data_IF_929349923574
#
_entry.id   IF_929349923574
#
_cell.length_a   1.000
_cell.length_b   1.000
_cell.length_c   1.000
_cell.angle_alpha   90.00
_cell.angle_beta   90.00
_cell.angle_gamma   90.00
#
_symmetry.space_group_name_H-M   'P 1'
#
loop_
_entity.id
_entity.type
_entity.pdbx_description
1 polymer ?
#
# COMPACT_ATOMS: atom_id res chain seq x y z
N UNK A 1 -17.63 63.50 23.15
CA UNK A 1 -16.53 64.04 24.62
C UNK A 1 -16.05 62.59 24.83
N UNK A 2 -14.76 62.61 24.61
CA UNK A 2 -13.16 63.11 24.52
C UNK A 2 -12.17 62.62 23.32
N UNK A 3 -11.77 63.11 22.77
CA UNK A 3 -10.94 62.60 21.26
C UNK A 3 -9.22 61.77 22.19
N UNK A 4 -8.69 60.90 21.83
CA UNK A 4 -7.52 60.92 21.99
C UNK A 4 -6.84 60.27 20.87
N UNK A 5 -5.57 60.81 20.74
CA UNK A 5 -5.08 61.30 19.25
C UNK A 5 -4.01 59.91 19.29
N UNK A 6 -3.45 59.14 17.99
CA UNK A 6 -2.50 58.45 17.81
C UNK A 6 -1.17 58.67 17.39
N UNK A 7 -0.69 59.26 17.81
CA UNK A 7 0.83 59.75 17.43
C UNK A 7 2.00 58.70 16.13
N UNK A 8 2.15 59.46 15.10
CA UNK A 8 2.80 59.36 14.03
C UNK A 8 4.44 58.40 14.15
N UNK A 9 4.75 57.65 13.29
CA UNK A 9 6.06 56.90 13.71
C UNK A 9 6.66 58.17 11.99
N UNK A 10 8.09 58.52 12.47
CA UNK A 10 8.63 58.74 10.93
C UNK A 10 9.38 58.42 10.35
N UNK A 11 9.53 57.87 8.77
CA UNK A 11 10.01 57.26 8.11
C UNK A 11 11.49 57.75 8.10
N UNK A 12 12.38 56.38 7.86
CA UNK A 12 13.27 56.68 7.29
C UNK A 12 14.10 56.26 6.28
N UNK A 13 14.47 57.55 5.66
CA UNK A 13 15.25 57.55 4.05
C UNK A 13 16.69 56.16 4.81
N UNK A 14 16.60 55.61 3.20
CA UNK A 14 17.89 54.79 2.98
C UNK A 14 18.82 55.20 1.37
N UNK A 15 19.42 55.07 1.58
CA UNK A 15 20.59 56.02 0.81
C UNK A 15 21.39 54.77 0.17
N UNK A 16 21.13 54.91 -1.19
CA UNK A 16 21.94 53.65 -1.71
C UNK A 16 23.35 53.80 -1.97
N UNK A 17 24.11 53.08 -1.90
CA UNK A 17 25.17 53.27 -2.44
C UNK A 17 25.89 51.70 -3.23
N UNK A 18 26.11 51.64 -4.40
CA UNK A 18 26.20 50.66 -5.32
C UNK A 18 27.33 50.28 -5.12
N UNK A 19 28.27 49.59 -5.10
CA UNK A 19 29.64 49.03 -5.05
C UNK A 19 29.69 47.28 -5.72
N UNK A 20 29.72 47.90 -7.20
CA UNK A 20 30.41 46.62 -8.05
C UNK A 20 31.77 46.23 -7.63
N UNK A 21 31.93 45.00 -6.80
CA UNK A 21 33.04 44.37 -6.89
C UNK A 21 32.50 43.23 -7.91
N UNK A 22 33.53 43.18 -9.17
CA UNK A 22 34.10 42.15 -10.13
C UNK A 22 34.67 40.91 -9.19
N UNK A 23 34.41 39.53 -8.59
CA UNK A 23 35.39 38.57 -8.22
C UNK A 23 35.64 37.82 -9.74
N UNK A 24 36.79 38.06 -10.33
CA UNK A 24 36.68 36.91 -11.60
C UNK A 24 37.31 35.17 -10.45
N UNK A 25 36.60 34.58 -10.94
CA UNK A 25 37.08 32.92 -10.28
C UNK A 25 37.82 32.56 -11.79
N UNK A 26 39.26 32.55 -11.62
CA UNK A 26 39.81 31.68 -11.84
C UNK A 26 39.63 30.05 -11.76
N UNK A 27 38.84 29.11 -12.01
CA UNK A 27 38.57 28.14 -11.61
C UNK A 27 39.85 27.11 -12.64
N UNK A 28 41.00 27.22 -11.98
CA UNK A 28 42.36 25.86 -12.50
C UNK A 28 41.58 24.38 -11.69
N UNK A 29 40.53 23.98 -12.82
CA UNK A 29 40.56 22.37 -12.67
C UNK A 29 41.32 21.59 -13.40
N UNK A 30 42.38 21.10 -12.18
CA UNK A 30 43.64 19.64 -12.27
C UNK A 30 42.22 18.97 -12.55
N UNK A 31 41.74 18.39 -13.88
CA UNK A 31 40.70 17.31 -13.84
C UNK A 31 42.02 15.91 -13.75
N UNK A 32 41.74 15.13 -12.31
CA UNK A 32 42.67 13.92 -12.30
C UNK A 32 41.65 12.64 -13.38
N UNK A 33 42.04 11.96 -13.71
CA UNK A 33 41.72 10.66 -14.88
C UNK A 33 40.89 9.97 -13.32
N UNK A 34 39.56 10.05 -14.11
CA UNK A 34 38.59 9.64 -13.29
C UNK A 34 38.69 7.40 -14.24
N UNK A 35 39.47 7.10 -12.85
CA UNK A 35 39.30 5.71 -13.54
C UNK A 35 37.45 5.65 -13.52
N UNK A 36 37.44 5.17 -14.96
CA UNK A 36 36.33 4.15 -15.28
C UNK A 36 35.89 3.01 -13.94
N UNK A 37 35.81 2.44 -13.61
CA UNK A 37 35.53 1.36 -12.56
C UNK A 37 34.27 0.90 -12.84
N UNK A 38 34.25 -0.14 -13.62
CA UNK A 38 33.05 -1.01 -14.47
C UNK A 38 31.62 -0.44 -13.19
N UNK A 39 30.55 -0.16 -13.67
CA UNK A 39 29.63 -0.17 -12.68
C UNK A 39 29.57 -1.59 -11.68
N UNK A 40 29.74 -1.79 -10.74
CA UNK A 40 29.52 -3.22 -9.73
C UNK A 40 27.69 -3.39 -9.89
N UNK A 41 28.25 -4.74 -10.30
CA UNK A 41 26.68 -5.66 -10.50
C UNK A 41 25.86 -5.44 -9.69
N UNK A 42 24.92 -5.09 -9.86
CA UNK A 42 23.10 -5.07 -9.21
C UNK A 42 23.85 -5.56 -8.05
N UNK A 43 23.19 -5.09 -7.14
CA UNK A 43 22.70 -5.98 -6.00
C UNK A 43 21.44 -6.99 -5.95
N UNK A 44 21.76 -8.01 -5.74
CA UNK A 44 20.47 -8.73 -5.64
C UNK A 44 19.52 -8.56 -4.63
N UNK A 45 18.22 -7.89 -4.74
CA UNK A 45 17.72 -7.63 -3.78
C UNK A 45 15.77 -8.18 -3.85
N UNK A 46 15.88 -9.03 -2.58
CA UNK A 46 14.67 -9.86 -2.34
C UNK A 46 13.99 -8.85 -1.23
N UNK A 47 14.09 -7.54 -0.88
CA UNK A 47 13.72 -7.35 0.99
C UNK A 47 12.59 -7.09 0.77
N UNK A 48 11.96 -6.17 -0.88
CA UNK A 48 10.40 -6.02 -1.03
C UNK A 48 10.45 -5.86 -2.36
N UNK A 49 8.92 -5.29 -2.41
CA UNK A 49 8.21 -5.57 -3.48
C UNK A 49 8.03 -4.33 -4.47
N UNK A 50 8.39 -3.18 -3.83
CA UNK A 50 8.15 -1.87 -4.28
C UNK A 50 9.32 -1.07 -4.64
N UNK A 51 10.70 -2.30 -4.88
CA UNK A 51 12.35 -0.98 -4.89
C UNK A 51 12.59 -0.98 -6.75
N UNK A 52 11.26 -1.71 -7.43
CA UNK A 52 11.64 -1.27 -9.40
C UNK A 52 10.72 -0.38 -9.66
N UNK A 53 10.67 0.42 -10.62
CA UNK A 53 10.24 1.36 -11.41
C UNK A 53 8.37 0.88 -11.57
N UNK A 54 8.35 1.80 -12.73
CA UNK A 54 6.55 0.71 -13.22
C UNK A 54 7.41 -0.01 -14.45
N UNK A 55 6.17 -0.76 -14.99
CA UNK A 55 6.08 -1.66 -15.89
C UNK A 55 6.27 -1.20 -17.27
N UNK A 56 6.71 -1.35 -18.29
CA UNK A 56 7.55 -0.27 -19.13
C UNK A 56 6.40 -0.20 -20.14
N UNK A 57 4.89 -0.63 -20.32
CA UNK A 57 4.42 -0.46 -20.83
C UNK A 57 3.49 0.99 -20.08
N UNK A 58 3.80 0.99 -19.17
CA UNK A 58 2.98 2.27 -18.08
C UNK A 58 3.89 3.49 -18.41
N UNK A 59 5.16 3.28 -18.64
CA UNK A 59 6.59 4.27 -18.77
C UNK A 59 5.63 4.71 -20.28
N UNK A 60 5.70 3.85 -21.03
CA UNK A 60 5.32 3.99 -22.56
C UNK A 60 4.39 4.98 -22.70
N UNK A 61 3.07 4.29 -21.79
CA UNK A 61 1.58 5.23 -22.03
C UNK A 61 1.69 6.76 -21.45
N UNK A 62 2.51 7.39 -19.89
CA UNK A 62 2.99 8.29 -19.78
C UNK A 62 3.64 9.44 -20.75
N UNK A 63 4.31 8.83 -21.63
CA UNK A 63 5.61 9.17 -22.51
C UNK A 63 4.61 9.83 -23.73
N UNK A 64 3.39 8.89 -24.15
CA UNK A 64 2.63 9.36 -25.21
C UNK A 64 1.96 10.22 -25.01
N UNK A 65 1.54 10.47 -23.84
CA UNK A 65 0.35 11.56 -22.94
C UNK A 65 0.75 12.82 -22.48
N UNK A 66 2.14 12.06 -22.26
CA UNK A 66 2.88 13.69 -21.68
C UNK A 66 2.52 15.08 -21.91
N UNK A 67 2.31 15.25 -23.16
CA UNK A 67 1.91 16.93 -23.98
C UNK A 67 0.60 16.64 -24.18
N UNK A 68 -0.45 15.85 -23.78
CA UNK A 68 -1.89 15.76 -23.92
C UNK A 68 -2.70 16.87 -22.87
N UNK A 69 -3.08 18.22 -22.93
CA UNK A 69 -3.42 18.31 -22.01
C UNK A 69 -4.94 17.93 -21.84
N UNK A 70 -4.95 17.86 -20.43
CA UNK A 70 -6.22 16.74 -19.17
C UNK A 70 -6.75 17.91 -18.39
N UNK A 71 -8.06 17.77 -18.27
CA UNK A 71 -9.02 18.73 -17.17
C UNK A 71 -8.29 17.49 -15.86
N UNK A 72 -8.19 18.37 -14.53
CA UNK A 72 -7.57 17.83 -13.94
C UNK A 72 -8.15 17.32 -13.04
N UNK A 73 -7.69 16.73 -11.43
CA UNK A 73 -8.06 15.98 -10.35
C UNK A 73 -8.84 14.99 -10.71
N UNK A 74 -8.19 13.99 -11.58
CA UNK A 74 -8.83 12.82 -11.92
C UNK A 74 -10.21 12.60 -12.37
N UNK A 75 -10.58 13.80 -13.27
CA UNK A 75 -11.96 13.97 -13.85
C UNK A 75 -11.90 13.85 -15.49
N UNK A 76 -10.46 13.56 -15.75
CA UNK A 76 -9.90 12.94 -17.11
C UNK A 76 -10.74 12.00 -17.90
N UNK A 77 -10.52 11.75 -19.38
CA UNK A 77 -11.42 11.00 -20.01
C UNK A 77 -10.49 9.17 -19.65
N UNK A 78 -8.48 9.32 -18.88
CA UNK A 78 -7.82 8.38 -18.70
C UNK A 78 -8.84 7.73 -17.56
N UNK A 79 -8.97 8.64 -16.36
CA UNK A 79 -9.63 8.06 -15.27
C UNK A 79 -10.63 7.52 -15.18
N UNK A 80 -11.60 7.89 -16.43
CA UNK A 80 -12.80 7.27 -16.81
C UNK A 80 -12.60 6.04 -17.53
N UNK A 81 -11.52 5.65 -18.39
CA UNK A 81 -11.48 4.54 -18.93
C UNK A 81 -11.00 3.52 -17.48
N UNK A 82 -9.91 4.06 -16.70
CA UNK A 82 -10.20 3.23 -15.91
C UNK A 82 -10.61 2.41 -15.19
N UNK A 83 -11.87 3.42 -14.59
CA UNK A 83 -12.52 3.16 -13.57
C UNK A 83 -13.59 2.45 -14.38
N UNK A 84 -13.99 2.37 -15.59
CA UNK A 84 -14.87 1.20 -16.06
C UNK A 84 -14.07 -0.08 -16.25
N UNK A 85 -13.13 -0.04 -16.93
CA UNK A 85 -12.01 -1.43 -16.62
C UNK A 85 -12.26 -1.89 -14.95
N UNK A 86 -11.81 -1.00 -14.43
CA UNK A 86 -12.43 -1.62 -12.49
C UNK A 86 -13.61 -1.82 -12.72
N UNK A 87 -14.82 -1.37 -12.72
CA UNK A 87 -16.36 -1.72 -12.89
C UNK A 87 -16.65 -3.11 -13.48
N UNK A 88 -16.08 -3.25 -14.69
CA UNK A 88 -16.20 -4.59 -15.32
C UNK A 88 -15.56 -5.65 -14.78
N UNK A 89 -14.31 -5.08 -14.38
CA UNK A 89 -13.65 -6.33 -13.61
C UNK A 89 -13.79 -6.78 -12.26
N UNK A 90 -14.84 -6.21 -11.80
CA UNK A 90 -15.72 -6.90 -10.35
C UNK A 90 -16.77 -6.60 -10.47
N UNK A 91 -17.63 -6.31 -11.44
CA UNK A 91 -18.51 -6.36 -11.81
C UNK A 91 -19.99 -6.09 -11.10
N UNK A 92 -19.54 -4.16 -10.91
CA UNK A 92 -20.20 -3.68 -10.09
C UNK A 92 -20.07 -2.09 -10.86
N UNK A 93 -21.45 -1.84 -11.52
CA UNK A 93 -21.08 -0.86 -12.60
C UNK A 93 -21.73 0.47 -11.66
N UNK A 94 -22.07 0.24 -10.54
CA UNK A 94 -21.82 1.84 -9.90
C UNK A 94 -20.97 1.89 -9.14
N UNK A 95 -19.70 1.17 -9.11
CA UNK A 95 -19.08 1.98 -7.86
C UNK A 95 -18.23 2.51 -8.03
N UNK A 96 -17.81 3.58 -7.29
CA UNK A 96 -17.23 4.77 -6.95
C UNK A 96 -16.00 4.14 -6.75
N UNK A 97 -14.74 5.00 -7.64
CA UNK A 97 -13.83 4.72 -7.33
C UNK A 97 -12.76 5.97 -7.76
N UNK A 98 -11.85 5.91 -6.66
CA UNK A 98 -10.81 7.15 -6.83
C UNK A 98 -9.24 6.58 -6.55
N UNK A 99 -8.53 7.31 -7.59
CA UNK A 99 -7.08 6.89 -7.33
C UNK A 99 -6.10 7.87 -6.52
N UNK A 100 -5.74 6.97 -5.93
CA UNK A 100 -5.04 7.76 -4.55
C UNK A 100 -3.49 7.23 -4.56
N UNK A 101 -2.39 8.28 -3.65
CA UNK A 101 -1.05 8.26 -3.96
C UNK A 101 -0.32 7.12 -3.36
N UNK A 102 -0.68 6.46 -2.29
CA UNK A 102 0.15 4.86 -1.96
C UNK A 102 -1.10 4.52 -1.06
N UNK A 103 -0.88 3.33 -0.15
CA UNK A 103 -1.58 2.77 0.56
C UNK A 103 -2.29 3.42 1.93
N UNK A 104 -1.16 3.92 3.04
CA UNK A 104 -1.17 5.25 3.94
C UNK A 104 -2.41 5.67 3.77
N UNK A 105 -1.94 6.29 2.95
CA UNK A 105 -3.34 7.96 2.19
C UNK A 105 -4.49 7.10 1.73
N UNK A 106 -4.57 5.86 1.40
CA UNK A 106 -5.85 5.36 0.96
C UNK A 106 -6.62 4.76 2.30
N UNK A 107 -6.15 4.16 3.13
CA UNK A 107 -6.16 3.71 4.09
C UNK A 107 -6.89 5.00 5.43
N UNK A 108 -6.23 5.72 5.38
CA UNK A 108 -6.51 7.26 6.21
C UNK A 108 -7.94 7.73 5.78
N UNK A 109 -7.80 7.89 4.24
CA UNK A 109 -9.00 8.21 3.18
C UNK A 109 -10.46 7.38 3.82
N UNK A 110 -10.51 6.41 3.35
CA UNK A 110 -10.95 5.42 3.15
C UNK A 110 -11.72 5.23 4.57
N UNK A 111 -11.20 5.16 5.64
CA UNK A 111 -11.57 5.31 7.02
C UNK A 111 -12.25 6.34 7.53
N UNK A 112 -11.84 7.44 7.21
CA UNK A 112 -12.23 8.44 8.01
C UNK A 112 -13.55 9.23 6.62
N UNK A 113 -13.56 8.47 5.58
CA UNK A 113 -14.81 8.14 4.94
C UNK A 113 -16.25 7.85 5.49
N UNK A 114 -15.88 6.36 5.95
CA UNK A 114 -16.57 5.50 6.31
C UNK A 114 -17.12 5.81 7.76
N UNK A 115 -15.66 5.62 8.88
CA UNK A 115 -16.15 5.75 10.35
C UNK A 115 -16.59 7.19 10.45
N UNK A 116 -17.08 7.35 11.82
CA UNK A 116 -17.81 8.80 12.24
C UNK A 116 -16.80 9.28 12.98
N UNK A 117 -16.43 10.61 13.42
CA UNK A 117 -15.16 10.77 14.12
C UNK A 117 -15.03 10.43 15.36
N UNK A 118 -15.96 9.88 16.30
CA UNK A 118 -15.57 8.96 17.53
C UNK A 118 -16.00 7.52 17.25
N UNK A 119 -15.61 7.26 16.07
CA UNK A 119 -15.58 5.66 15.42
C UNK A 119 -14.28 5.13 15.29
N UNK A 120 -14.29 4.28 15.83
CA UNK A 120 -12.82 2.93 15.57
C UNK A 120 -12.89 2.05 15.00
N UNK A 121 -11.71 2.06 13.92
CA UNK A 121 -11.24 0.32 13.10
C UNK A 121 -11.16 -0.28 13.86
N UNK A 122 -11.45 -2.17 13.42
CA UNK A 122 -10.77 -3.07 14.55
C UNK A 122 -10.55 -3.99 13.39
N UNK A 123 -8.91 -4.48 14.04
CA UNK A 123 -8.13 -5.10 13.07
C UNK A 123 -7.19 -5.79 13.74
N UNK A 124 -6.97 -7.04 13.18
CA UNK A 124 -5.45 -7.56 14.30
C UNK A 124 -4.31 -7.10 14.23
N UNK A 125 -4.10 -7.69 15.20
CA UNK A 125 -2.64 -6.66 16.09
C UNK A 125 -1.50 -6.49 14.84
N UNK A 126 -1.31 -7.34 13.79
CA UNK A 126 -0.33 -7.37 12.55
C UNK A 126 -0.77 -6.76 11.59
N UNK A 127 -2.01 -6.09 11.54
CA UNK A 127 -2.51 -4.94 10.54
C UNK A 127 -1.68 -3.89 10.53
N UNK A 128 -1.23 -3.49 8.60
CA UNK A 128 -0.79 -2.26 8.48
C UNK A 128 -1.51 -1.15 9.26
N UNK A 129 -2.30 -0.87 9.38
CA UNK A 129 -3.04 0.44 9.78
C UNK A 129 -2.23 0.59 11.82
N UNK A 130 -2.31 -0.68 12.24
CA UNK A 130 -1.68 -0.74 13.49
C UNK A 130 -0.72 -0.94 13.60
N UNK A 131 0.24 -1.65 12.86
CA UNK A 131 2.02 -1.28 13.04
C UNK A 131 2.70 -0.66 12.13
N UNK A 132 2.40 0.03 11.00
CA UNK A 132 3.08 0.43 9.87
C UNK A 132 2.65 2.19 9.41
N UNK A 133 1.94 2.30 9.78
CA UNK A 133 1.25 3.92 9.28
C UNK A 133 1.32 5.21 10.35
N UNK A 134 2.48 4.89 11.29
CA UNK A 134 2.78 5.91 11.95
C UNK A 134 1.91 6.65 12.61
N UNK A 135 0.56 6.05 12.53
CA UNK A 135 -0.79 6.38 13.90
C UNK A 135 -1.07 7.43 12.45
N UNK A 136 -1.23 7.19 11.32
CA UNK A 136 -2.30 7.85 10.37
C UNK A 136 -3.83 8.19 10.25
N UNK A 137 -3.76 6.43 11.04
CA UNK A 137 -5.72 6.38 11.64
C UNK A 137 -5.84 6.95 13.04
N UNK A 138 -5.17 7.27 13.81
CA UNK A 138 -5.40 8.04 14.87
C UNK A 138 -4.84 9.77 14.54
N UNK A 139 -4.07 10.10 13.44
CA UNK A 139 -3.99 11.68 13.18
C UNK A 139 -5.30 11.57 12.26
N UNK A 140 -5.88 10.86 12.14
CA UNK A 140 -7.19 11.09 11.56
C UNK A 140 -8.76 11.58 12.93
N UNK A 141 -8.74 11.21 13.03
CA UNK A 141 -9.10 11.02 15.12
C UNK A 141 -9.68 9.49 14.79
N UNK A 142 -9.27 8.64 14.44
CA UNK A 142 -9.80 7.08 15.08
C UNK A 142 -9.28 6.29 15.76
N UNK A 143 -9.52 5.52 16.34
CA UNK A 143 -8.67 4.60 17.37
C UNK A 143 -8.59 3.51 16.58
N UNK A 144 -7.55 2.58 16.53
CA UNK A 144 -7.46 1.26 16.08
C UNK A 144 -7.76 0.04 17.42
N UNK A 145 -8.92 -0.32 17.53
CA UNK A 145 -8.54 -1.12 17.98
C UNK A 145 -8.37 -2.93 17.76
N UNK A 146 -7.47 -3.59 18.53
CA UNK A 146 -6.93 -4.89 18.12
C UNK A 146 -7.72 -5.85 18.20
N UNK A 147 -7.69 -6.99 17.50
CA UNK A 147 -7.77 -8.46 17.98
C UNK A 147 -6.95 -9.24 17.53
N UNK A 148 -6.58 -10.43 18.35
CA UNK A 148 -5.75 -11.54 18.28
C UNK A 148 -5.42 -11.78 16.67
N UNK A 149 -4.57 -12.31 16.52
CA UNK A 149 -4.39 -12.67 14.58
C UNK A 149 -4.08 -13.91 14.40
N UNK A 150 -4.54 -14.82 14.15
CA UNK A 150 -4.64 -16.45 13.09
C UNK A 150 -3.31 -16.57 12.13
N UNK A 151 -2.10 -16.56 11.96
CA UNK A 151 -1.42 -16.53 10.91
C UNK A 151 -1.81 -14.82 9.81
N UNK A 152 -2.07 -14.01 10.05
CA UNK A 152 -2.41 -12.94 9.81
C UNK A 152 -3.40 -12.73 9.50
N UNK A 153 -4.51 -13.58 10.14
CA UNK A 153 -5.69 -13.43 9.82
C UNK A 153 -7.09 -12.95 11.27
N UNK A 154 -8.30 -12.53 10.81
CA UNK A 154 -8.68 -12.20 11.91
C UNK A 154 -10.17 -13.24 12.19
N UNK A 155 -10.39 -14.04 13.21
CA UNK A 155 -11.55 -14.63 13.55
C UNK A 155 -13.05 -13.95 13.91
N UNK A 156 -13.60 -14.50 12.89
CA UNK A 156 -14.74 -14.11 12.84
C UNK A 156 -15.76 -14.12 14.26
N UNK A 157 -15.45 -15.25 15.07
CA UNK A 157 -16.22 -14.72 16.49
C UNK A 157 -15.28 -14.17 17.45
N UNK A 158 -14.28 -14.19 17.50
CA UNK A 158 -13.76 -13.22 18.09
C UNK A 158 -14.37 -11.23 17.48
N UNK A 159 -14.54 -11.16 16.62
CA UNK A 159 -14.77 -9.93 15.94
C UNK A 159 -16.47 -9.58 17.15
N UNK A 160 -16.77 -10.69 16.62
CA UNK A 160 -18.55 -11.15 17.19
C UNK A 160 -18.48 -10.90 18.96
N UNK A 161 -17.45 -11.88 19.44
CA UNK A 161 -17.49 -11.71 21.12
C UNK A 161 -17.13 -10.09 21.27
N UNK A 162 -16.37 -9.25 20.14
CA UNK A 162 -15.70 -8.07 20.24
C UNK A 162 -17.17 -7.01 20.61
N UNK A 163 -17.81 -7.31 19.83
CA UNK A 163 -19.34 -6.38 19.72
C UNK A 163 -20.17 -6.53 20.56
N UNK A 164 -19.87 -7.96 21.45
CA UNK A 164 -21.19 -7.98 22.18
C UNK A 164 -20.61 -7.95 23.83
N UNK A 165 -19.36 -7.48 23.79
CA UNK A 165 -18.32 -7.16 25.20
C UNK A 165 -18.97 -5.73 24.94
N UNK A 166 -18.68 -4.98 23.59
CA UNK A 166 -18.52 -3.07 23.96
C UNK A 166 -20.58 -3.26 24.25
N UNK A 167 -21.73 -3.67 22.96
CA UNK A 167 -22.93 -3.92 23.62
C UNK A 167 -23.23 -3.74 24.86
N UNK A 168 -22.78 -4.73 25.66
CA UNK A 168 -22.73 -5.30 27.26
C UNK A 168 -22.51 -4.29 28.19
N UNK A 169 -21.40 -3.13 27.81
CA UNK A 169 -20.87 -2.10 28.34
C UNK A 169 -21.59 -1.42 29.06
N UNK A 170 -22.47 -0.74 29.98
CA UNK A 170 -22.62 0.11 30.59
C UNK A 170 -22.30 1.44 30.47
N UNK A 171 -20.98 1.61 30.32
CA UNK A 171 -20.21 2.89 29.86
C UNK A 171 -19.82 3.06 28.15
N UNK A 172 -21.01 2.40 27.74
CA UNK A 172 -20.34 2.32 26.20
C UNK A 172 -20.43 3.65 25.56
N UNK A 173 -21.34 4.47 25.74
CA UNK A 173 -21.76 5.93 25.09
C UNK A 173 -19.95 6.76 25.58
N UNK A 174 -19.20 5.95 26.33
CA UNK A 174 -17.67 6.90 26.95
C UNK A 174 -16.43 6.24 25.72
N UNK A 175 -16.91 5.21 25.42
CA UNK A 175 -15.70 4.24 24.58
C UNK A 175 -16.03 4.30 23.02
N UNK A 176 -15.00 4.18 22.61
CA UNK A 176 -15.01 4.44 20.90
C UNK A 176 -15.34 3.29 20.38
N UNK A 177 -16.20 3.84 19.77
CA UNK A 177 -17.05 3.04 18.97
C UNK A 177 -16.62 2.22 17.67
N UNK A 178 -16.79 0.52 17.83
CA UNK A 178 -16.43 -0.16 16.95
C UNK A 178 -17.47 0.55 15.13
N UNK A 179 -16.87 0.82 14.70
CA UNK A 179 -17.23 1.03 13.33
C UNK A 179 -17.28 1.02 12.09
N UNK A 180 -15.84 0.45 11.88
CA UNK A 180 -15.41 -0.76 10.85
C UNK A 180 -14.57 -2.16 10.99
N UNK A 181 -14.43 -2.49 9.99
CA UNK A 181 -13.31 -3.74 10.09
C UNK A 181 -12.49 -3.83 8.99
N UNK A 182 -11.44 -3.82 9.75
CA UNK A 182 -9.81 -3.65 8.57
C UNK A 182 -9.11 -5.51 8.29
N UNK A 183 -9.20 -5.90 7.20
CA UNK A 183 -8.26 -6.79 7.33
C UNK A 183 -7.50 -7.09 5.48
N UNK A 184 -6.49 -7.75 5.45
CA UNK A 184 -5.36 -7.49 4.09
C UNK A 184 -5.86 -8.41 3.28
N UNK A 185 -5.79 -8.76 2.15
CA UNK A 185 -5.68 -9.62 1.09
C UNK A 185 -4.55 -9.07 0.00
N UNK A 186 -3.78 -10.14 0.06
CA UNK A 186 -3.16 -10.81 1.10
C UNK A 186 -2.74 -10.32 2.23
N UNK A 187 -2.82 -11.03 3.67
CA UNK A 187 -2.37 -10.96 4.65
C UNK A 187 -0.96 -10.18 4.90
N UNK A 188 -0.07 -9.59 5.82
CA UNK A 188 1.41 -8.89 5.88
C UNK A 188 1.85 -10.25 6.31
N UNK A 189 1.25 -11.32 6.60
CA UNK A 189 2.00 -12.40 6.65
C UNK A 189 1.84 -13.64 4.66
N UNK A 190 1.19 -12.57 4.16
CA UNK A 190 1.15 -13.44 2.47
C UNK A 190 0.27 -14.62 2.70
N UNK A 191 -0.07 -14.48 3.58
CA UNK A 191 -1.65 -15.84 3.81
C UNK A 191 -2.80 -15.13 3.57
N UNK A 192 -3.76 -15.94 2.90
CA UNK A 192 -4.65 -15.49 2.10
C UNK A 192 -5.96 -16.16 3.11
N UNK A 193 -7.16 -15.18 3.41
CA UNK A 193 -8.48 -15.24 3.36
C UNK A 193 -9.14 -16.20 2.31
N UNK A 194 -9.48 -17.44 2.36
CA UNK A 194 -10.39 -18.20 1.49
C UNK A 194 -11.75 -17.58 1.29
N UNK A 195 -12.31 -18.20 0.49
CA UNK A 195 -13.95 -17.44 0.51
C UNK A 195 -15.32 -17.52 1.28
N UNK A 196 -14.56 -18.69 2.40
CA UNK A 196 -16.04 -18.79 3.42
C UNK A 196 -15.02 -18.28 4.42
N UNK A 197 -14.16 -18.03 4.67
CA UNK A 197 -13.18 -17.29 5.57
C UNK A 197 -13.96 -15.79 5.39
N UNK A 198 -13.75 -14.70 4.44
CA UNK A 198 -13.97 -13.81 4.08
C UNK A 198 -15.24 -13.80 3.98
N UNK A 199 -16.35 -14.83 3.72
CA UNK A 199 -17.76 -14.76 3.72
C UNK A 199 -18.08 -14.75 5.37
N UNK A 200 -17.43 -15.53 6.50
CA UNK A 200 -17.87 -15.49 7.72
C UNK A 200 -17.25 -14.31 8.06
N UNK A 201 -16.65 -13.73 7.98
CA UNK A 201 -16.46 -12.29 8.16
C UNK A 201 -17.02 -11.23 7.56
N UNK A 202 -17.70 -11.42 6.45
CA UNK A 202 -18.55 -10.08 6.06
C UNK A 202 -19.89 -10.47 6.64
N UNK A 203 -20.67 -11.68 6.78
CA UNK A 203 -21.36 -11.95 7.40
C UNK A 203 -21.65 -11.27 8.97
N UNK A 204 -20.91 -11.33 9.81
CA UNK A 204 -20.91 -11.30 11.37
C UNK A 204 -20.56 -9.28 11.20
N UNK A 205 -19.94 -9.00 10.26
CA UNK A 205 -19.70 -7.40 9.68
C UNK A 205 -21.05 -6.95 9.09
N UNK A 206 -22.24 -7.75 8.49
CA UNK A 206 -22.95 -6.84 8.00
C UNK A 206 -24.58 -7.38 9.34
N UNK A 207 -24.04 -8.22 10.11
CA UNK A 207 -25.23 -8.70 10.93
C UNK A 207 -24.81 -7.27 12.77
N UNK A 208 -23.78 -7.05 12.66
CA UNK A 208 -23.30 -5.86 13.38
C UNK A 208 -23.36 -4.40 12.88
N UNK A 209 -23.76 -3.97 11.24
CA UNK A 209 -23.58 -2.74 11.03
C UNK A 209 -22.23 -2.58 10.41
N UNK A 210 -20.88 -2.70 10.81
CA UNK A 210 -19.84 -2.51 10.45
C UNK A 210 -19.55 -2.64 9.20
N UNK A 211 -19.13 -2.03 8.36
CA UNK A 211 -18.20 -1.64 6.71
C UNK A 211 -16.80 -2.71 7.01
N UNK A 212 -17.00 -3.43 6.03
CA UNK A 212 -15.90 -4.46 6.22
C UNK A 212 -14.96 -3.50 5.07
N UNK A 213 -13.73 -3.37 5.01
CA UNK A 213 -12.96 -2.98 4.50
C UNK A 213 -11.35 -3.63 4.12
N UNK A 214 -11.14 -3.90 2.67
CA UNK A 214 -10.25 -5.16 2.39
C UNK A 214 -9.15 -4.26 1.48
N UNK A 215 -8.13 -3.97 2.58
CA UNK A 215 -6.55 -3.89 2.16
C UNK A 215 -6.12 -4.47 0.80
N UNK A 216 -5.73 -3.89 -0.47
CA UNK A 216 -5.58 -4.77 -1.46
C UNK A 216 -4.47 -4.52 -1.64
N UNK A 217 -3.35 -4.19 -0.84
CA UNK A 217 -1.97 -3.51 -1.71
C UNK A 217 -1.37 -3.88 -2.46
N UNK A 218 -1.76 -5.82 -1.75
CA UNK A 218 -1.16 -7.15 -2.60
C UNK A 218 -2.16 -7.44 -3.47
N UNK A 219 -3.17 -7.26 -3.93
CA UNK A 219 -4.64 -7.95 -4.23
C UNK A 219 -4.07 -8.60 -5.49
N UNK A 220 -2.74 -8.23 -6.41
CA UNK A 220 -2.81 -8.87 -7.56
C UNK A 220 -2.31 -10.25 -7.29
N UNK A 221 -1.28 -10.31 -6.58
CA UNK A 221 -0.49 -11.61 -5.99
C UNK A 221 -1.68 -12.82 -5.08
N UNK A 222 -2.64 -11.63 -4.76
CA UNK A 222 -3.69 -12.57 -3.71
C UNK A 222 -4.38 -13.26 -4.33
N UNK A 223 -4.64 -12.68 -5.72
CA UNK A 223 -5.98 -13.22 -6.64
C UNK A 223 -5.34 -14.15 -7.43
N UNK A 224 -3.67 -13.79 -7.76
CA UNK A 224 -2.77 -14.83 -8.97
C UNK A 224 -2.54 -15.70 -8.40
N UNK A 225 -2.52 -16.14 -6.72
CA UNK A 225 -1.91 -17.47 -6.03
C UNK A 225 -2.47 -18.30 -6.31
N UNK A 226 -1.24 -19.37 -6.46
CA UNK A 226 -2.02 -21.25 -6.07
C UNK A 226 -2.86 -21.08 -5.08
N UNK A 227 -4.37 -21.77 -5.16
CA UNK A 227 -5.38 -22.19 -3.96
C UNK A 227 -5.91 -20.50 -3.51
N UNK A 228 -5.65 -19.91 -4.22
CA UNK A 228 -7.02 -18.71 -4.37
C UNK A 228 -8.32 -19.05 -4.93
N UNK A 229 -9.30 -19.37 -3.88
CA UNK A 229 -10.55 -19.58 -5.04
C UNK A 229 -11.79 -18.27 -5.12
N UNK A 230 -11.14 -17.06 -4.62
CA UNK A 230 -11.45 -16.07 -4.80
C UNK A 230 -11.37 -14.88 -6.29
N UNK A 231 -12.43 -14.24 -6.74
CA UNK A 231 -12.13 -13.28 -7.75
C UNK A 231 -12.31 -11.90 -7.19
N UNK A 232 -12.13 -11.17 -8.25
CA UNK A 232 -11.81 -9.45 -7.28
C UNK A 232 -13.49 -9.12 -7.14
N UNK A 233 -14.37 -9.98 -8.08
CA UNK A 233 -15.98 -9.64 -7.61
C UNK A 233 -16.55 -10.12 -6.62
N UNK A 234 -15.73 -11.30 -5.99
CA UNK A 234 -16.04 -11.32 -4.87
C UNK A 234 -15.67 -10.96 -3.83
N UNK A 235 -14.52 -9.95 -3.47
CA UNK A 235 -14.09 -9.20 -2.96
C UNK A 235 -15.04 -7.88 -2.79
N UNK A 236 -14.85 -7.73 -4.04
CA UNK A 236 -16.50 -6.13 -4.34
C UNK A 236 -17.77 -6.82 -3.74
N UNK A 237 -17.85 -7.95 -3.84
CA UNK A 237 -19.55 -8.34 -3.27
C UNK A 237 -19.39 -8.45 -1.82
N UNK A 238 -18.19 -8.81 -1.15
CA UNK A 238 -18.39 -8.83 0.39
C UNK A 238 -18.13 -7.90 1.19
N UNK A 239 -17.09 -7.05 0.41
CA UNK A 239 -16.63 -5.71 1.09
C UNK A 239 -17.01 -4.57 0.49
N UNK A 240 -17.41 -3.78 1.77
CA UNK A 240 -17.84 -2.13 1.55
C UNK A 240 -17.06 -1.46 0.92
N UNK A 241 -15.87 -1.96 1.14
CA UNK A 241 -14.39 -0.62 1.07
C UNK A 241 -13.51 -1.86 0.49
N UNK A 242 -12.60 -1.25 -0.67
CA UNK A 242 -11.28 -2.01 -0.42
C UNK A 242 -10.33 -1.10 -1.57
N UNK A 243 -9.11 -2.05 -1.27
CA UNK A 243 -7.89 -1.14 -2.46
C UNK A 243 -8.03 -2.11 -3.78
N UNK A 244 -7.12 -1.63 -4.59
CA UNK A 244 -6.43 -2.28 -5.31
C UNK A 244 -5.32 -1.58 -5.87
N UNK A 245 -3.98 -2.52 -5.17
CA UNK A 245 -2.84 -1.67 -5.13
C UNK A 245 -2.06 -2.03 -6.15
N UNK A 246 -1.76 -0.60 -6.77
CA UNK A 246 -0.77 -0.16 -8.02
C UNK A 246 0.97 -0.25 -7.78
N UNK A 247 1.20 0.42 -6.57
CA UNK A 247 2.77 0.27 -6.12
C UNK A 247 3.33 -0.63 -5.92
N UNK A 248 2.77 -2.03 -5.53
CA UNK A 248 3.47 -2.61 -5.40
C UNK A 248 3.30 -3.83 -7.02
N UNK A 249 2.63 -3.71 -7.63
CA UNK A 249 2.15 -4.55 -8.44
C UNK A 249 2.15 -3.85 -10.04
N UNK A 250 3.33 -3.26 -10.30
CA UNK A 250 3.94 -2.84 -11.57
C UNK A 250 3.55 -1.38 -11.87
N UNK A 251 3.18 -0.56 -11.01
CA UNK A 251 2.99 0.79 -11.25
C UNK A 251 3.94 1.61 -10.23
N UNK A 252 4.32 3.17 -10.94
CA UNK A 252 5.17 3.68 -9.71
C UNK A 252 4.70 4.08 -8.82
N UNK A 253 3.29 4.36 -8.49
CA UNK A 253 3.02 4.39 -6.76
C UNK A 253 0.88 4.31 -7.52
N UNK A 254 0.65 4.28 -6.39
CA UNK A 254 -0.90 4.90 -6.45
C UNK A 254 -1.94 3.35 -5.99
N UNK A 255 -2.97 3.59 -5.85
CA UNK A 255 -4.06 2.80 -5.05
C UNK A 255 -5.09 3.12 -5.59
N UNK A 256 -6.19 2.50 -6.09
CA UNK A 256 -7.12 2.28 -6.32
C UNK A 256 -8.46 2.46 -5.43
N UNK A 257 -8.93 3.49 -4.64
CA UNK A 257 -10.08 3.55 -3.92
C UNK A 257 -11.51 2.98 -4.41
N UNK A 258 -11.53 1.79 -4.26
CA UNK A 258 -13.01 0.83 -4.69
C UNK A 258 -14.09 0.89 -3.30
N UNK A 259 -15.31 1.89 -3.85
CA UNK A 259 -16.41 1.66 -3.09
C UNK A 259 -17.52 0.93 -4.23
N UNK A 260 -17.77 -0.69 -4.12
CA UNK A 260 -18.52 -1.32 -4.53
C UNK A 260 -20.43 -0.32 -5.09
N UNK A 261 -20.45 -0.06 -3.85
CA UNK A 261 -22.16 0.15 -3.89
C UNK A 261 -22.55 1.74 -3.99
N UNK A 262 -21.59 2.76 -4.21
CA UNK A 262 -21.33 3.65 -4.65
C UNK A 262 -20.50 4.53 -3.50
N UNK A 263 -20.43 5.97 -3.67
CA UNK A 263 -19.51 7.03 -2.66
C UNK A 263 -20.06 6.74 -1.43
N UNK A 264 -19.06 6.49 -0.44
CA UNK A 264 -19.28 6.21 0.92
C UNK A 264 -19.76 7.40 1.88
N UNK A 265 -19.52 8.46 1.39
CA UNK A 265 -19.48 9.94 2.11
C UNK A 265 -20.54 10.53 0.95
N UNK A 266 -20.90 12.11 1.57
CA UNK A 266 -21.29 13.27 0.81
C UNK A 266 -19.72 13.95 0.63
N UNK A 267 -19.61 14.62 -0.54
CA UNK A 267 -18.28 15.60 -0.59
C UNK A 267 -17.09 14.78 -0.53
N UNK A 268 -17.01 13.58 -1.25
CA UNK A 268 -15.72 12.96 -0.88
C UNK A 268 -14.41 13.49 -1.66
N UNK A 269 -14.82 14.60 -2.78
CA UNK A 269 -13.45 14.74 -3.10
C UNK A 269 -13.17 15.93 -2.36
N UNK A 270 -13.77 16.14 -1.10
CA UNK A 270 -13.01 17.66 -0.57
C UNK A 270 -12.34 16.52 0.80
N UNK A 271 -13.09 15.57 1.29
CA UNK A 271 -12.49 14.79 2.24
C UNK A 271 -10.84 13.85 1.21
N UNK A 272 -11.08 13.73 -0.06
CA UNK A 272 -9.58 13.24 -0.44
C UNK A 272 -8.35 14.84 -0.47
N UNK A 273 -9.59 15.69 -0.90
CA UNK A 273 -8.29 16.98 -0.93
C UNK A 273 -7.96 17.05 0.60
N UNK A 274 -8.79 17.07 1.61
CA UNK A 274 -8.19 17.00 3.34
C UNK A 274 -7.18 15.93 3.37
N UNK A 275 -6.77 15.15 3.09
CA UNK A 275 -5.79 14.10 2.79
C UNK A 275 -4.76 14.50 2.13
N UNK A 276 -4.61 15.47 1.24
CA UNK A 276 -3.86 15.49 0.73
C UNK A 276 -3.47 14.87 -0.83
N UNK A 277 -4.67 14.29 -0.89
CA UNK A 277 -4.96 12.51 -1.83
C UNK A 277 -5.06 13.33 -3.56
N UNK A 278 -5.55 14.67 -3.22
CA UNK A 278 -6.38 15.24 -4.32
C UNK A 278 -5.10 15.75 -5.64
N UNK A 279 -4.60 14.87 -6.60
CA UNK A 279 -3.75 15.89 -7.74
C UNK A 279 -4.33 16.21 -8.85
N UNK A 280 -3.43 17.68 -8.89
CA UNK A 280 -3.96 18.02 -9.99
C UNK A 280 -3.65 17.56 -11.50
N UNK A 281 -2.25 16.94 -11.61
CA UNK A 281 -2.36 15.89 -12.51
C UNK A 281 -3.00 14.22 -12.12
N UNK A 282 -4.33 14.34 -11.54
CA UNK A 282 -4.47 12.89 -11.58
C UNK A 282 -4.88 11.92 -12.16
N UNK A 283 -4.59 12.81 -13.41
CA UNK A 283 -4.60 12.03 -14.58
C UNK A 283 -3.16 10.62 -14.74
N UNK A 284 -2.04 11.23 -14.03
CA UNK A 284 -1.12 10.51 -14.04
C UNK A 284 -1.33 9.12 -13.09
N UNK A 285 -2.29 9.35 -12.43
CA UNK A 285 -2.68 8.31 -11.37
C UNK A 285 -3.77 6.64 -12.38
N UNK A 286 -4.63 7.49 -12.88
CA UNK A 286 -5.85 6.89 -14.05
C UNK A 286 -4.92 6.10 -15.71
N UNK A 287 -3.83 6.59 -15.99
CA UNK A 287 -3.46 6.02 -16.98
C UNK A 287 -2.30 4.95 -16.39
N UNK A 288 -1.85 4.68 -15.14
CA UNK A 288 -1.52 3.53 -14.89
C UNK A 288 -2.09 2.02 -14.68
N UNK A 289 -3.40 2.70 -14.04
CA UNK A 289 -4.32 1.50 -13.93
C UNK A 289 -5.50 1.23 -15.13
N UNK A 290 -5.20 2.10 -15.85
CA UNK A 290 -5.67 1.56 -17.70
C UNK A 290 -5.03 0.91 -17.68
N UNK A 291 -3.74 0.92 -17.90
CA UNK A 291 -2.79 0.15 -18.96
C UNK A 291 -2.82 -1.43 -17.86
N UNK A 292 -2.78 -1.25 -16.41
CA UNK A 292 -2.81 -2.23 -15.74
C UNK A 292 -3.67 -3.28 -15.63
N UNK A 293 -5.00 -2.73 -16.12
CA UNK A 293 -6.07 -3.63 -15.85
C UNK A 293 -6.49 -3.85 -17.69
N UNK A 294 -5.51 -3.65 -18.48
CA UNK A 294 -5.63 -3.90 -19.88
C UNK A 294 -5.27 -5.60 -20.07
N UNK A 295 -5.74 -6.45 -20.74
CA UNK A 295 -5.35 -7.82 -21.45
C UNK A 295 -4.96 -8.56 -20.20
N UNK A 296 -5.54 -8.01 -19.07
CA UNK A 296 -4.49 -8.91 -17.84
C UNK A 296 -3.52 -8.92 -17.56
N UNK A 297 -3.08 -7.58 -17.63
CA UNK A 297 -1.64 -7.22 -17.27
C UNK A 297 -1.56 -7.51 -15.99
N UNK A 298 -2.38 -7.02 -15.07
CA UNK A 298 -2.33 -6.63 -13.88
C UNK A 298 -2.00 -7.91 -13.19
N UNK A 299 -2.75 -8.98 -13.66
CA UNK A 299 -2.65 -10.37 -12.84
C UNK A 299 -1.12 -11.68 -13.54
N UNK A 300 -1.52 -11.05 -14.57
CA UNK A 300 0.00 -11.96 -15.49
C UNK A 300 1.22 -11.32 -14.54
N UNK A 301 1.34 -10.07 -14.36
CA UNK A 301 2.83 -9.76 -13.95
C UNK A 301 3.04 -10.43 -11.96
N UNK A 302 1.87 -10.09 -11.76
CA UNK A 302 1.48 -10.92 -10.05
C UNK A 302 1.94 -12.43 -10.41
N UNK A 303 1.23 -12.90 -11.32
CA UNK A 303 1.76 -14.99 -11.70
C UNK A 303 3.03 -14.26 -11.96
N UNK A 304 3.95 -13.65 -11.73
CA UNK A 304 5.18 -13.88 -12.24
C UNK A 304 5.75 -13.76 -10.98
N UNK A 305 5.50 -12.81 -10.08
CA UNK A 305 6.34 -13.00 -8.43
C UNK A 305 5.97 -14.14 -8.14
N UNK A 306 4.80 -14.75 -7.94
CA UNK A 306 4.40 -15.86 -7.19
C UNK A 306 4.92 -17.24 -7.26
N UNK A 307 4.83 -16.91 -9.10
CA UNK A 307 5.96 -18.60 -9.40
C UNK A 307 7.17 -18.38 -9.55
N UNK A 308 8.13 -17.21 -9.10
CA UNK A 308 9.67 -16.57 -8.47
C UNK A 308 9.64 -17.06 -6.73
N UNK A 309 8.62 -17.07 -6.19
CA UNK A 309 8.02 -16.98 -4.62
C UNK A 309 8.03 -18.53 -4.73
N UNK A 310 7.54 -19.36 -5.60
CA UNK A 310 7.05 -20.67 -5.27
C UNK A 310 8.71 -21.36 -5.76
N UNK A 311 9.28 -21.09 -6.41
CA UNK A 311 10.64 -21.84 -7.02
C UNK A 311 11.80 -21.87 -5.97
N UNK A 312 11.43 -19.87 -5.13
CA UNK A 312 12.30 -20.02 -3.75
C UNK A 312 11.80 -21.05 -2.49
N UNK A 313 10.60 -21.13 -2.35
CA UNK A 313 9.84 -21.96 -1.81
C UNK A 313 10.17 -23.03 -1.62
N UNK A 314 10.51 -24.01 -2.75
CA UNK A 314 10.43 -25.13 -2.93
C UNK A 314 12.00 -25.49 -2.32
N UNK A 315 13.12 -24.69 -3.15
CA UNK A 315 14.31 -24.90 -2.63
C UNK A 315 14.73 -24.52 -1.37
N UNK A 316 14.11 -23.89 -0.63
CA UNK A 316 14.07 -23.22 0.90
C UNK A 316 13.86 -24.76 1.82
N UNK A 317 12.41 -25.44 1.45
CA UNK A 317 11.99 -26.61 2.07
C UNK A 317 12.77 -27.96 1.71
N UNK A 318 13.39 -27.82 0.40
CA UNK A 318 14.14 -29.07 0.16
C UNK A 318 15.70 -29.14 0.48
N UNK A 319 16.00 -27.90 1.59
CA UNK A 319 17.18 -27.35 2.08
C UNK A 319 16.76 -27.59 3.77
N UNK A 320 16.12 -27.96 3.68
CA UNK A 320 15.10 -28.15 5.45
C UNK A 320 15.75 -26.72 6.30
N UNK A 321 15.98 -25.11 6.10
CA UNK A 321 14.63 -24.43 6.00
C UNK A 321 13.81 -24.35 6.87
N UNK A 322 13.42 -23.81 7.84
CA UNK A 322 11.70 -23.63 8.25
C UNK A 322 11.18 -21.99 7.66
N UNK A 323 10.19 -22.74 6.79
CA UNK A 323 9.48 -21.56 6.62
C UNK A 323 7.97 -20.82 7.75
N UNK A 324 8.06 -20.32 8.02
CA UNK A 324 7.01 -19.70 9.43
C UNK A 324 5.61 -19.28 8.91
N UNK A 325 5.41 -19.27 8.01
CA UNK A 325 3.72 -18.85 7.48
C UNK A 325 3.21 -19.64 6.06
N UNK A 326 2.29 -19.97 5.88
CA UNK A 326 1.99 -20.81 4.72
C UNK A 326 1.67 -20.00 3.72
N UNK A 327 2.47 -18.78 3.37
CA UNK A 327 2.21 -18.42 2.41
C UNK A 327 2.24 -18.55 0.96
N UNK A 328 1.16 -18.32 0.11
CA UNK A 328 1.35 -18.94 -1.30
C UNK A 328 1.26 -18.09 -2.49
N UNK A 329 1.42 -16.55 -1.76
CA UNK A 329 1.97 -15.31 -2.77
C UNK A 329 3.81 -14.52 -2.95
N UNK A 330 3.83 -13.81 -3.06
CA UNK A 330 4.82 -13.31 -3.50
C UNK A 330 5.71 -13.14 -1.97
N UNK A 331 5.35 -13.13 -0.80
CA UNK A 331 6.32 -13.36 0.23
C UNK A 331 6.44 -14.43 0.98
N UNK A 332 7.58 -15.10 1.18
CA UNK A 332 7.90 -15.67 2.21
C UNK A 332 8.72 -15.41 3.43
N UNK A 333 7.98 -16.28 4.40
CA UNK A 333 9.02 -15.82 5.71
C UNK A 333 9.71 -16.86 6.50
N UNK A 334 10.72 -17.04 6.59
CA UNK A 334 12.00 -18.03 6.85
C UNK A 334 12.82 -17.75 8.34
N UNK A 335 13.11 -18.88 8.95
CA UNK A 335 13.71 -18.35 10.20
C UNK A 335 14.99 -18.83 10.19
N UNK A 336 15.79 -18.20 10.03
CA UNK A 336 16.89 -18.19 10.24
C UNK A 336 18.37 -17.74 11.77
N UNK A 337 19.91 -18.59 11.32
CA UNK A 337 20.81 -18.22 12.24
C UNK A 337 21.34 -17.15 11.53
N UNK A 338 22.34 -16.57 12.66
CA UNK A 338 22.77 -15.31 12.35
C UNK A 338 24.41 -16.01 11.84
N UNK A 339 24.19 -16.81 11.42
CA UNK A 339 25.22 -17.27 10.51
C UNK A 339 24.86 -17.18 8.75
N UNK A 340 23.85 -17.89 9.05
CA UNK A 340 23.22 -17.82 7.56
C UNK A 340 22.64 -16.51 7.16
N UNK A 341 22.13 -15.98 8.49
CA UNK A 341 21.35 -13.72 7.69
C UNK A 341 22.95 -13.33 7.65
N UNK A 342 24.08 -13.60 8.19
CA UNK A 342 25.52 -12.75 7.61
C UNK A 342 25.68 -13.34 6.22
N UNK A 343 25.67 -14.64 6.17
CA UNK A 343 26.33 -15.38 5.09
C UNK A 343 25.30 -14.74 3.74
N UNK A 344 23.88 -14.87 3.82
CA UNK A 344 22.96 -14.42 2.59
C UNK A 344 23.12 -12.86 2.41
N UNK A 345 23.15 -12.14 3.72
CA UNK A 345 22.88 -10.46 3.49
C UNK A 345 24.44 -10.14 3.13
N UNK A 346 25.62 -10.59 2.78
CA UNK A 346 26.57 -10.17 2.29
C UNK A 346 26.13 -10.17 0.77
N UNK A 347 25.49 -10.97 0.09
CA UNK A 347 25.53 -11.14 -1.59
C UNK A 347 23.97 -10.79 -1.99
N UNK A 348 22.76 -10.58 -1.04
CA UNK A 348 21.56 -10.57 -1.34
C UNK A 348 21.19 -9.65 0.01
N UNK A 349 19.94 -8.70 -0.49
CA UNK A 349 19.18 -7.99 0.36
C UNK A 349 17.96 -8.39 0.80
N UNK A 350 17.52 -8.74 2.22
CA UNK A 350 16.57 -9.68 2.31
C UNK A 350 15.69 -8.69 3.67
N UNK A 351 14.56 -8.32 3.72
CA UNK A 351 13.72 -7.89 4.71
C UNK A 351 14.21 -8.81 5.70
N UNK A 352 14.45 -7.89 6.90
CA UNK A 352 14.11 -8.17 8.54
C UNK A 352 13.08 -7.94 8.79
N UNK A 353 12.23 -8.94 10.06
CA UNK A 353 11.01 -8.65 10.17
C UNK A 353 11.15 -8.60 11.90
N UNK A 354 11.41 -9.88 12.87
CA UNK A 354 11.83 -9.92 14.00
C UNK A 354 13.09 -10.84 14.43
N UNK A 355 12.97 -10.90 15.36
CA UNK A 355 13.73 -11.81 16.51
C UNK A 355 12.98 -12.71 16.67
N UNK A 356 13.15 -13.87 16.68
CA UNK A 356 12.20 -15.05 17.65
C UNK A 356 12.99 -15.44 18.97
N UNK A 357 12.35 -15.86 19.55
CA UNK A 357 12.28 -16.53 20.82
C UNK A 357 13.92 -17.50 21.20
N UNK A 358 14.04 -18.31 20.16
CA UNK A 358 14.75 -19.75 19.61
C UNK A 358 16.64 -18.80 19.32
N UNK A 359 16.20 -17.46 19.37
CA UNK A 359 17.48 -16.66 19.04
C UNK A 359 17.80 -16.62 17.54
N UNK A 360 16.81 -16.84 16.62
CA UNK A 360 16.88 -16.83 15.63
C UNK A 360 16.52 -15.47 15.26
N UNK A 361 16.27 -15.20 13.48
CA UNK A 361 15.86 -14.07 12.74
C UNK A 361 14.86 -14.52 12.38
N UNK A 362 13.54 -14.04 12.07
CA UNK A 362 12.61 -13.80 10.99
C UNK A 362 12.96 -13.14 9.58
N UNK A 363 13.34 -13.62 8.73
CA UNK A 363 13.58 -13.36 6.91
C UNK A 363 12.63 -12.98 6.42
N UNK A 364 12.31 -12.10 5.71
CA UNK A 364 11.64 -12.04 4.39
C UNK A 364 12.31 -12.20 3.09
N UNK A 365 11.73 -13.23 2.46
CA UNK A 365 12.00 -12.87 1.26
C UNK A 365 11.03 -12.96 0.28
N UNK A 366 11.01 -11.46 -0.51
CA UNK A 366 9.92 -10.94 -0.94
C UNK A 366 10.16 -10.95 -2.95
N UNK A 367 9.48 -11.55 -3.67
CA UNK A 367 9.51 -11.38 -5.00
C UNK A 367 8.97 -10.11 -5.40
N UNK A 368 8.99 -9.57 -6.65
CA UNK A 368 8.22 -8.43 -7.46
C UNK A 368 7.68 -9.09 -8.71
N UNK A 369 6.71 -8.01 -9.02
CA UNK A 369 6.62 -7.93 -10.76
C UNK A 369 7.20 -8.11 -11.76
N UNK A 370 8.59 -7.50 -11.23
CA UNK A 370 9.94 -7.57 -12.43
C UNK A 370 10.95 -8.44 -11.99
N UNK A 371 10.92 -9.35 -10.93
CA UNK A 371 11.65 -10.43 -10.30
C UNK A 371 11.70 -12.02 -11.76
N UNK A 372 13.28 -11.60 -11.80
CA UNK A 372 13.66 -12.71 -13.33
C UNK A 372 14.14 -14.24 -12.75
N UNK A 373 13.58 -15.06 -13.99
CA UNK A 373 14.53 -15.89 -13.40
C UNK A 373 15.50 -16.73 -13.20
N UNK A 374 16.54 -15.66 -13.48
CA UNK A 374 18.18 -15.41 -13.40
C UNK A 374 17.93 -14.98 -11.94
N UNK A 375 17.70 -14.01 -11.61
CA UNK A 375 17.62 -13.72 -9.55
C UNK A 375 17.44 -14.80 -9.24
N UNK A 376 16.36 -15.19 -9.08
CA UNK A 376 15.44 -16.31 -8.90
C UNK A 376 16.54 -17.51 -8.44
N UNK A 377 17.39 -18.06 -9.54
CA UNK A 377 18.24 -19.17 -9.83
C UNK A 377 19.51 -18.57 -9.07
N UNK A 378 19.75 -17.34 -8.78
CA UNK A 378 21.25 -16.57 -8.37
C UNK A 378 21.09 -16.35 -6.61
N UNK A 379 19.64 -16.55 -6.25
CA UNK A 379 19.03 -16.61 -5.02
C UNK A 379 19.45 -18.18 -4.35
N UNK A 380 18.45 -18.62 -5.04
CA UNK A 380 18.75 -20.24 -4.65
C UNK A 380 20.14 -21.10 -4.92
N UNK A 381 20.66 -20.11 -5.58
CA UNK A 381 22.38 -20.77 -5.07
C UNK A 381 22.92 -20.35 -4.50
N UNK A 382 22.65 -19.46 -3.49
CA UNK A 382 23.23 -18.65 -2.64
C UNK A 382 22.74 -19.48 -1.04
N UNK A 383 21.21 -20.26 -1.20
CA UNK A 383 20.84 -20.86 -0.06
C UNK A 383 21.66 -22.23 0.08
#
# INVERSE_FOLDING_TARGET
>A
MTSSTSPATPAATATTASETHSTSFTSSTSAAPATSSAPAAPVLSFENDYSEGAHPAILKALSDDNLTPRPGYGTDDVCRSATERIRRWIKQPEAYVRFLVGGTQANQTIIDAIAPPFGAVVAVTSAHVNTHEAGAIEASGHKVITLPEHDGKMDPDELAALCDVFDADDNNEHMAVPSCVYVSQSTEYGTLYDLDELEGLSRVCRSRHLPLIVDGARLGYALAAAGCDMTAADIARLADAFTIGGTKVGALFGEAAVFPHGAPAPRMTALIKRHGALLAKGWLLGVQFDVLLDDDLYLDIARNADRQADAIRRALTDRGYEIMHSSSTNQIFVALDARTVSRLTSRVRLGFMERLDDGRSLMRICTSWATTDDQTRRLIALL
#
